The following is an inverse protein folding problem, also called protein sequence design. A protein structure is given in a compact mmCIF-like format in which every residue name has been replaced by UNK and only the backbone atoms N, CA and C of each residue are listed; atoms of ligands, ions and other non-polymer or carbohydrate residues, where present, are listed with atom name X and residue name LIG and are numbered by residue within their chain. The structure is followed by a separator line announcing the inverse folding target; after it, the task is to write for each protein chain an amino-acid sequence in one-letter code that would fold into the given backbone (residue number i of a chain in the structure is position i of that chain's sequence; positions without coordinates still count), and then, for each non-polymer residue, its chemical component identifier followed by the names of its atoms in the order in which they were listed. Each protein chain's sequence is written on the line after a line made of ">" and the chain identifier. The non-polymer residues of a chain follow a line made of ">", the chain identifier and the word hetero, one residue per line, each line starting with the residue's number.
data_IF_948463643703
#
_entry.id   IF_948463643703
#
_cell.length_a   1.000
_cell.length_b   1.000
_cell.length_c   1.000
_cell.angle_alpha   90.00
_cell.angle_beta   90.00
_cell.angle_gamma   90.00
#
_symmetry.space_group_name_H-M   'P 1'
#
loop_
_entity.id
_entity.type
_entity.pdbx_description
1 polymer ?
#
# COMPACT_ATOMS: atom_id res chain seq x y z
N UNK A 1 -1.53 28.36 -5.47
CA UNK A 1 -1.43 27.14 -7.42
C UNK A 1 0.36 26.91 -6.53
N UNK A 2 0.75 26.00 -5.99
CA UNK A 2 1.82 25.30 -5.64
C UNK A 2 2.58 24.65 -6.77
N UNK A 3 4.24 24.63 -7.19
CA UNK A 3 4.86 23.64 -7.60
C UNK A 3 4.86 22.55 -7.25
N UNK A 4 4.32 21.54 -7.34
CA UNK A 4 4.67 20.08 -6.68
C UNK A 4 5.29 19.14 -7.42
N UNK A 5 6.65 18.57 -6.78
CA UNK A 5 7.48 17.50 -6.89
C UNK A 5 7.27 16.06 -6.45
N UNK A 6 7.17 15.33 -6.61
CA UNK A 6 6.85 14.00 -6.02
C UNK A 6 7.89 13.07 -6.44
N UNK A 7 8.53 12.23 -5.57
CA UNK A 7 9.75 11.30 -5.51
C UNK A 7 8.98 9.85 -5.56
N UNK A 8 9.16 9.03 -6.88
CA UNK A 8 8.77 8.04 -6.45
C UNK A 8 10.14 6.82 -7.01
N UNK A 9 9.72 5.63 -6.40
CA UNK A 9 10.86 4.17 -7.08
C UNK A 9 10.71 4.22 -8.77
N UNK A 10 9.28 3.45 -8.62
CA UNK A 10 8.58 3.16 -9.68
C UNK A 10 7.24 3.82 -10.05
N UNK A 11 7.27 3.94 -11.08
CA UNK A 11 5.69 4.26 -11.13
C UNK A 11 5.06 3.37 -12.43
N UNK A 12 5.68 2.58 -13.13
CA UNK A 12 4.70 1.62 -14.08
C UNK A 12 5.37 -0.07 -13.08
N UNK A 13 4.83 -0.37 -12.46
CA UNK A 13 5.05 -1.05 -11.06
C UNK A 13 3.24 -1.16 -11.22
N UNK A 14 2.49 -2.75 -11.33
CA UNK A 14 1.17 -2.70 -10.93
C UNK A 14 1.07 -2.77 -9.45
N UNK A 15 1.05 -1.48 -8.40
CA UNK A 15 1.11 -1.86 -7.10
C UNK A 15 -0.01 -0.63 -6.61
N UNK A 16 0.15 -1.50 -5.67
CA UNK A 16 -0.56 -0.04 -4.66
C UNK A 16 -0.40 1.91 -4.37
N UNK A 17 0.72 1.47 -4.28
CA UNK A 17 1.49 2.90 -3.99
C UNK A 17 1.89 3.68 -5.07
N UNK A 18 1.92 3.18 -6.44
CA UNK A 18 2.00 4.06 -8.20
C UNK A 18 0.32 4.08 -8.49
N UNK A 19 -0.61 3.40 -7.92
CA UNK A 19 -1.83 3.35 -8.01
C UNK A 19 -1.97 5.09 -7.72
N UNK A 20 -2.08 5.14 -6.22
CA UNK A 20 -2.17 6.00 -5.07
C UNK A 20 -2.07 7.20 -5.42
N UNK A 21 -0.47 7.04 -6.18
CA UNK A 21 0.27 8.39 -6.29
C UNK A 21 -0.23 8.89 -7.73
N UNK A 22 -0.75 7.74 -8.23
CA UNK A 22 -1.17 8.26 -9.89
C UNK A 22 -2.67 9.19 -9.57
N UNK A 23 -3.47 8.67 -8.84
CA UNK A 23 -4.74 8.99 -8.33
C UNK A 23 -5.08 10.41 -7.30
N UNK A 24 -3.84 10.52 -7.06
CA UNK A 24 -3.76 11.77 -6.21
C UNK A 24 -2.50 12.91 -6.94
N UNK A 25 -2.23 12.49 -7.84
CA UNK A 25 -1.28 13.23 -8.50
C UNK A 25 -2.31 13.89 -9.47
N UNK A 26 -3.15 12.91 -9.74
CA UNK A 26 -4.59 13.55 -10.82
C UNK A 26 -5.61 14.57 -9.69
N UNK A 27 -5.97 14.36 -8.89
CA UNK A 27 -6.40 15.18 -8.07
C UNK A 27 -5.73 16.88 -7.64
N UNK A 28 -4.48 16.53 -7.52
CA UNK A 28 -3.48 17.97 -7.65
C UNK A 28 -3.11 18.80 -8.37
N UNK A 29 -3.13 18.09 -9.33
CA UNK A 29 -2.77 18.65 -10.78
C UNK A 29 -4.06 19.65 -11.14
N UNK A 30 -4.94 19.82 -10.65
CA UNK A 30 -6.01 20.79 -10.75
C UNK A 30 -6.33 21.70 -10.56
N UNK A 31 -5.41 21.83 -9.27
CA UNK A 31 -4.83 23.14 -8.86
C UNK A 31 -3.94 23.62 -9.10
N UNK A 32 -2.69 22.81 -8.64
CA UNK A 32 -1.32 22.84 -8.68
C UNK A 32 -0.29 22.57 -9.92
N UNK A 33 0.59 22.75 -10.01
CA UNK A 33 1.65 22.03 -11.08
C UNK A 33 2.59 20.92 -10.50
N UNK A 34 2.13 20.10 -11.00
CA UNK A 34 2.78 18.29 -10.81
C UNK A 34 3.54 17.97 -11.11
N UNK A 35 5.03 17.42 -10.84
CA UNK A 35 6.15 16.99 -11.67
C UNK A 35 6.24 15.44 -10.74
N UNK A 36 6.34 14.47 -11.48
CA UNK A 36 6.71 12.82 -10.79
C UNK A 36 8.23 13.00 -11.13
N UNK A 37 9.05 12.83 -10.29
CA UNK A 37 10.30 12.17 -10.54
C UNK A 37 10.21 10.51 -10.59
N UNK A 38 10.76 9.66 -11.37
CA UNK A 38 11.08 8.23 -11.15
C UNK A 38 12.22 7.87 -11.74
N UNK A 39 12.62 6.76 -11.07
CA UNK A 39 14.19 6.25 -11.33
C UNK A 39 13.90 5.04 -12.33
N UNK A 40 12.63 4.85 -12.80
CA UNK A 40 12.44 3.91 -13.70
C UNK A 40 12.48 3.83 -15.46
N UNK A 41 12.85 2.88 -16.04
CA UNK A 41 12.75 2.58 -17.82
C UNK A 41 12.03 2.31 -18.15
N UNK A 42 11.71 3.35 -19.07
CA UNK A 42 9.79 3.17 -20.11
C UNK A 42 10.20 2.04 -21.40
N UNK A 43 11.77 1.57 -21.46
CA UNK A 43 12.41 0.97 -22.71
C UNK A 43 12.15 -0.27 -22.09
N UNK A 44 11.84 -0.94 -21.28
CA UNK A 44 11.95 -2.27 -20.64
C UNK A 44 9.94 -2.94 -21.08
N UNK A 45 9.73 -3.71 -22.25
CA UNK A 45 8.71 -4.24 -22.65
C UNK A 45 8.15 -5.08 -21.39
N UNK A 46 7.12 -4.69 -21.68
CA UNK A 46 5.71 -4.82 -20.40
C UNK A 46 5.60 -3.91 -19.52
N UNK A 47 6.38 -2.47 -19.40
CA UNK A 47 5.78 -1.19 -18.67
C UNK A 47 4.28 -0.54 -19.15
N UNK A 48 3.17 -1.17 -18.86
CA UNK A 48 2.07 -0.10 -19.06
C UNK A 48 1.81 0.83 -17.72
N UNK A 49 1.86 1.95 -17.43
CA UNK A 49 0.74 2.67 -17.43
C UNK A 49 -0.69 2.21 -16.94
N UNK A 50 -0.47 0.88 -16.07
CA UNK A 50 -1.75 0.63 -15.82
C UNK A 50 -2.83 1.76 -14.70
N UNK A 51 -2.26 3.14 -14.55
CA UNK A 51 -3.04 3.94 -13.70
C UNK A 51 -2.83 5.40 -14.87
N UNK A 52 -3.56 5.42 -15.12
CA UNK A 52 -3.68 6.67 -16.40
C UNK A 52 -3.26 7.87 -15.93
N UNK A 53 -2.11 8.85 -16.27
CA UNK A 53 -2.21 10.00 -15.66
C UNK A 53 -2.91 11.10 -16.56
N UNK A 54 -2.93 12.38 -16.23
CA UNK A 54 -3.23 13.53 -16.39
C UNK A 54 -2.38 13.98 -17.62
N UNK A 55 -2.78 14.26 -18.66
CA UNK A 55 -1.58 15.08 -19.51
C UNK A 55 -1.17 16.53 -19.11
N UNK A 56 -1.40 17.13 -18.04
CA UNK A 56 -1.25 18.69 -17.49
C UNK A 56 -0.06 17.26 -16.59
N UNK A 57 -0.02 16.65 -15.92
CA UNK A 57 1.30 16.09 -15.21
C UNK A 57 2.65 15.73 -15.83
N UNK A 58 3.77 16.61 -15.48
CA UNK A 58 5.07 15.96 -15.89
C UNK A 58 5.74 14.80 -15.49
N UNK A 59 6.45 14.01 -16.32
CA UNK A 59 6.74 12.93 -15.85
C UNK A 59 8.39 13.20 -16.14
N UNK A 60 9.40 12.87 -15.52
CA UNK A 60 10.65 12.75 -15.49
C UNK A 60 11.33 11.85 -15.12
N UNK A 61 12.29 11.77 -15.76
CA UNK A 61 12.86 10.37 -15.44
C UNK A 61 14.44 10.60 -14.90
N UNK A 62 14.68 9.82 -13.91
CA UNK A 62 15.97 10.47 -13.13
C UNK A 62 17.06 9.32 -13.33
N UNK A 63 18.21 9.11 -13.73
CA UNK A 63 19.18 7.99 -13.97
C UNK A 63 20.14 8.48 -13.27
N UNK A 64 19.94 6.36 -11.57
CA UNK A 64 20.84 6.61 -11.12
C UNK A 64 22.51 6.53 -11.89
N UNK A 65 23.14 7.50 -11.00
CA UNK A 65 24.78 7.47 -11.78
C UNK A 65 25.48 5.65 -11.18
N UNK A 66 25.60 5.57 -11.72
CA UNK A 66 26.47 4.04 -11.96
C UNK A 66 26.77 3.58 -10.78
N UNK A 67 26.67 2.42 -10.23
CA UNK A 67 27.11 2.20 -9.06
C UNK A 67 28.42 1.47 -9.07
N UNK A 68 29.28 1.92 -8.43
CA UNK A 68 30.32 1.31 -7.75
C UNK A 68 30.89 0.18 -7.25
N UNK A 69 31.74 -0.10 -7.89
CA UNK A 69 32.29 -1.67 -7.01
C UNK A 69 32.35 -1.38 -5.60
N UNK A 70 32.62 -0.14 -4.91
CA UNK A 70 33.25 -0.39 -3.65
C UNK A 70 31.69 -0.35 -2.62
N UNK A 71 30.62 1.05 -3.62
CA UNK A 71 29.26 0.72 -3.13
C UNK A 71 28.44 -0.34 -2.84
N UNK A 72 28.70 -1.15 -4.11
CA UNK A 72 28.00 -3.03 -3.61
C UNK A 72 28.68 -3.52 -2.84
N UNK A 73 29.99 -3.64 -2.76
CA UNK A 73 30.45 -4.22 -1.28
C UNK A 73 29.66 -3.62 -0.12
N UNK A 74 29.83 -2.50 0.32
CA UNK A 74 29.54 -1.88 1.27
C UNK A 74 28.09 -2.32 1.25
N UNK A 75 27.15 -2.51 0.39
CA UNK A 75 26.18 -2.56 0.60
C UNK A 75 25.79 -4.39 0.86
N UNK A 76 26.66 -5.02 0.02
CA UNK A 76 26.47 -6.60 0.49
C UNK A 76 26.77 -7.09 2.03
N UNK A 77 28.24 -6.10 2.51
CA UNK A 77 28.35 -6.46 4.26
C UNK A 77 27.27 -5.90 4.83
N UNK A 78 26.94 -4.92 4.46
CA UNK A 78 25.73 -4.44 4.81
C UNK A 78 24.31 -5.06 5.33
N UNK A 79 23.77 -5.88 4.24
CA UNK A 79 23.11 -7.16 4.33
C UNK A 79 23.27 -8.15 4.61
N UNK A 80 24.32 -8.52 4.92
CA UNK A 80 24.77 -9.33 5.50
C UNK A 80 24.80 -9.95 7.00
N UNK A 81 25.24 -8.38 7.49
CA UNK A 81 26.01 -8.48 8.87
C UNK A 81 24.76 -7.73 9.78
N UNK A 82 23.94 -6.98 9.03
CA UNK A 82 23.37 -5.76 9.33
C UNK A 82 23.77 -5.25 10.04
N UNK A 83 25.46 -4.72 10.34
CA UNK A 83 26.81 -3.45 10.75
C UNK A 83 25.62 -2.14 10.67
N UNK A 84 24.63 -1.70 11.46
CA UNK A 84 24.44 -0.29 11.59
C UNK A 84 24.23 0.51 12.65
N UNK A 85 25.40 -0.16 13.38
CA UNK A 85 25.62 0.74 14.82
C UNK A 85 26.94 1.52 15.05
N UNK A 86 27.08 2.67 15.11
CA UNK A 86 28.00 3.94 14.96
C UNK A 86 27.95 4.89 14.13
N UNK A 87 28.53 5.54 14.24
CA UNK A 87 28.43 7.09 13.22
C UNK A 87 29.24 6.64 11.79
N UNK A 88 30.43 6.45 12.17
CA UNK A 88 31.34 5.79 10.61
C UNK A 88 30.26 4.58 9.53
N UNK A 89 29.93 3.39 10.56
CA UNK A 89 29.13 2.38 9.84
C UNK A 89 27.84 3.20 9.18
N UNK A 90 27.29 4.46 9.57
CA UNK A 90 25.82 4.96 8.83
C UNK A 90 26.56 6.18 8.23
N UNK A 91 27.58 6.40 8.43
CA UNK A 91 28.12 7.46 7.34
C UNK A 91 28.45 7.07 5.76
N UNK A 92 29.47 5.62 6.09
CA UNK A 92 29.62 4.75 4.97
C UNK A 92 28.20 4.40 4.12
N UNK A 93 27.41 4.03 4.96
CA UNK A 93 26.37 3.70 4.33
C UNK A 93 25.71 4.60 3.64
N UNK A 94 25.15 5.62 4.58
CA UNK A 94 24.63 7.09 3.53
C UNK A 94 25.74 7.17 2.21
N UNK A 95 26.50 7.03 2.58
CA UNK A 95 27.44 7.06 1.21
C UNK A 95 27.67 5.87 -0.23
N UNK A 96 27.04 4.85 0.62
CA UNK A 96 27.04 3.74 -0.13
C UNK A 96 25.62 3.82 -0.93
N UNK A 97 24.37 4.07 -0.47
CA UNK A 97 22.72 4.46 -0.76
C UNK A 97 22.50 5.85 -1.26
N UNK A 98 23.03 6.95 -1.25
CA UNK A 98 23.22 8.33 -1.56
C UNK A 98 24.64 8.82 -1.16
N UNK A 99 25.12 8.69 -2.81
CA UNK A 99 26.49 9.55 -3.36
C UNK A 99 26.48 11.15 -3.31
N UNK A 100 27.38 11.40 -2.56
CA UNK A 100 27.47 12.97 -2.62
C UNK A 100 27.00 13.78 -4.36
N UNK A 101 27.36 13.03 -5.26
CA UNK A 101 27.13 13.47 -6.47
C UNK A 101 25.67 13.28 -7.02
N UNK A 102 25.24 12.16 -6.64
CA UNK A 102 23.75 11.85 -6.86
C UNK A 102 23.01 13.04 -5.84
N UNK A 103 23.04 13.27 -4.84
CA UNK A 103 22.54 14.34 -3.50
C UNK A 103 22.68 15.67 -4.29
N UNK A 104 23.71 15.60 -4.79
CA UNK A 104 23.80 17.32 -5.74
C UNK A 104 23.28 17.23 -7.34
N UNK A 105 22.99 16.34 -7.64
CA UNK A 105 21.93 16.33 -8.69
C UNK A 105 20.76 16.58 -8.88
N UNK A 106 20.18 16.19 -7.49
CA UNK A 106 18.70 16.18 -6.44
C UNK A 106 18.68 17.62 -6.30
N UNK A 107 19.50 18.63 -5.53
CA UNK A 107 19.47 19.96 -5.09
C UNK A 107 19.44 21.01 -6.06
N UNK A 108 20.40 20.50 -6.74
CA UNK A 108 20.43 21.25 -8.56
C UNK A 108 19.15 21.29 -9.34
N UNK A 109 18.93 20.02 -9.33
CA UNK A 109 17.29 19.77 -10.16
C UNK A 109 16.12 20.30 -9.24
N UNK A 110 15.88 20.13 -8.37
CA UNK A 110 14.84 21.02 -7.22
C UNK A 110 14.89 22.26 -7.34
N UNK A 111 16.34 22.95 -6.80
CA UNK A 111 16.13 23.99 -6.91
C UNK A 111 16.23 24.97 -7.96
N UNK A 112 16.69 24.56 -9.50
CA UNK A 112 16.16 24.70 -10.46
C UNK A 112 14.82 24.93 -10.83
N UNK A 113 14.11 24.33 -10.56
CA UNK A 113 13.03 23.74 -10.62
C UNK A 113 11.72 24.59 -10.27
N UNK A 114 12.85 25.44 -8.76
CA UNK A 114 11.58 26.39 -8.02
C UNK A 114 10.22 25.48 -7.68
N UNK A 115 10.57 24.31 -6.73
CA UNK A 115 9.40 23.81 -6.26
C UNK A 115 9.26 24.39 -5.22
N UNK A 116 8.03 24.88 -4.85
CA UNK A 116 7.11 24.92 -3.52
C UNK A 116 7.40 23.72 -2.21
N UNK A 117 7.05 22.92 -2.93
CA UNK A 117 7.14 20.98 -2.13
C UNK A 117 7.05 20.10 -2.82
N UNK A 118 8.19 18.84 -2.12
CA UNK A 118 8.71 17.77 -2.42
C UNK A 118 7.91 16.42 -1.71
N UNK A 119 7.61 15.72 -2.39
CA UNK A 119 7.02 14.62 -1.84
C UNK A 119 7.67 13.41 -2.21
N UNK A 120 8.36 12.97 -0.96
CA UNK A 120 8.85 11.61 -0.97
C UNK A 120 8.36 10.37 -0.69
N UNK A 121 7.94 9.46 -1.64
CA UNK A 121 7.66 8.37 -1.44
C UNK A 121 7.80 7.34 -1.02
N UNK A 122 7.72 6.82 0.14
CA UNK A 122 8.59 5.50 0.66
C UNK A 122 9.48 5.95 1.56
N UNK A 123 10.30 5.26 2.49
CA UNK A 123 11.41 5.62 3.01
C UNK A 123 12.47 5.99 2.30
N UNK A 124 12.61 5.15 1.24
CA UNK A 124 13.76 5.69 0.10
C UNK A 124 13.89 7.08 -0.08
N UNK A 125 13.00 7.85 -0.87
CA UNK A 125 12.50 8.47 -1.25
C UNK A 125 12.66 9.93 -0.21
N UNK A 126 12.15 9.71 1.00
CA UNK A 126 11.86 10.46 2.30
C UNK A 126 13.80 10.46 2.93
N UNK A 127 13.77 9.60 2.92
CA UNK A 127 15.99 9.28 3.44
C UNK A 127 16.38 10.64 2.22
N UNK A 128 16.17 10.27 0.93
CA UNK A 128 16.90 11.21 -0.46
C UNK A 128 16.48 12.42 0.05
N UNK A 129 15.11 13.17 0.51
CA UNK A 129 14.88 14.26 0.84
C UNK A 129 14.99 15.11 2.11
N UNK A 130 15.21 14.53 3.25
CA UNK A 130 15.85 14.61 4.08
C UNK A 130 17.66 14.73 4.25
N UNK A 131 17.70 14.19 3.59
CA UNK A 131 19.54 14.05 3.38
C UNK A 131 20.03 15.17 2.42
N UNK A 132 19.07 16.28 1.96
CA UNK A 132 19.17 17.39 0.89
C UNK A 132 18.48 18.35 1.63
N UNK A 133 17.56 18.16 2.63
CA UNK A 133 16.52 19.09 2.99
C UNK A 133 17.55 20.99 3.44
N UNK A 134 18.27 20.38 3.78
CA UNK A 134 19.38 21.46 4.57
C UNK A 134 19.79 22.75 3.21
N UNK A 135 19.87 22.07 1.78
CA UNK A 135 20.26 22.81 0.90
C UNK A 135 18.99 22.67 -0.07
N UNK A 136 17.88 22.45 -0.17
CA UNK A 136 16.81 22.76 -1.10
C UNK A 136 15.87 23.72 -0.31
N UNK A 137 15.23 24.85 -1.43
CA UNK A 137 14.20 25.77 -0.92
C UNK A 137 12.87 25.26 -0.36
N UNK A 138 12.54 24.08 -1.09
CA UNK A 138 11.24 23.28 -1.57
C UNK A 138 10.75 23.29 -0.01
N UNK A 139 9.70 23.13 0.71
CA UNK A 139 9.43 22.42 1.78
C UNK A 139 9.21 20.58 1.49
N UNK A 140 9.43 19.85 2.27
CA UNK A 140 9.69 18.74 2.29
C UNK A 140 9.46 17.59 2.85
N UNK A 141 8.36 16.85 2.53
CA UNK A 141 7.59 15.84 3.24
C UNK A 141 7.74 14.51 2.71
N UNK A 142 7.19 13.50 3.87
CA UNK A 142 7.36 11.91 3.13
C UNK A 142 5.98 11.87 3.42
N UNK A 143 5.78 10.37 2.40
CA UNK A 143 4.29 10.02 2.00
C UNK A 143 4.97 7.82 2.38
N UNK A 144 4.45 7.56 3.25
CA UNK A 144 4.65 6.62 3.80
C UNK A 144 3.58 5.66 3.39
N UNK A 145 3.82 4.15 2.42
CA UNK A 145 2.84 3.65 2.20
C UNK A 145 2.68 2.04 2.91
N UNK A 146 3.45 1.81 3.55
CA UNK A 146 3.49 0.29 4.54
C UNK A 146 3.64 0.86 6.08
N UNK A 147 2.87 -0.35 6.74
CA UNK A 147 3.04 -1.07 8.25
C UNK A 147 4.71 -0.53 8.52
N UNK A 148 4.36 0.22 9.64
CA UNK A 148 6.11 0.03 10.77
C UNK A 148 6.52 -1.28 10.98
N UNK A 149 6.24 -2.21 11.42
CA UNK A 149 6.74 -3.45 10.66
C UNK A 149 7.51 -3.74 9.05
N UNK A 150 6.05 -3.67 8.38
CA UNK A 150 6.50 -3.68 7.03
C UNK A 150 7.56 -2.72 6.58
N UNK A 151 8.07 -1.50 7.42
CA UNK A 151 9.45 -1.08 6.69
C UNK A 151 10.60 -1.73 7.96
N UNK A 152 10.26 -1.45 9.59
CA UNK A 152 11.46 -1.77 10.01
C UNK A 152 11.60 -2.97 11.01
N UNK A 153 10.79 -4.41 10.47
CA UNK A 153 10.95 -5.85 11.31
C UNK A 153 12.72 -5.62 11.18
N UNK A 154 12.98 -6.04 11.96
CA UNK A 154 14.49 -6.97 12.13
C UNK A 154 14.98 -7.76 10.71
N UNK A 155 13.74 -8.91 10.81
CA UNK A 155 13.82 -9.82 9.67
C UNK A 155 13.62 -10.01 8.56
N UNK A 156 12.43 -9.00 8.45
CA UNK A 156 11.45 -8.94 6.99
C UNK A 156 11.34 -7.72 6.58
N UNK A 157 11.65 -6.96 7.54
CA UNK A 157 11.66 -4.79 7.18
C UNK A 157 12.29 -4.99 5.48
N UNK A 158 11.45 -4.25 4.72
CA UNK A 158 12.21 -3.29 3.86
C UNK A 158 13.82 -2.41 3.88
N UNK A 159 13.14 -1.80 5.07
CA UNK A 159 14.37 -0.84 5.75
C UNK A 159 14.79 -1.36 6.71
N UNK A 160 15.26 -3.09 7.26
CA UNK A 160 15.63 -3.79 8.51
C UNK A 160 16.95 -2.46 8.62
N UNK A 161 17.22 -2.70 10.11
CA UNK A 161 18.72 -1.85 10.01
C UNK A 161 18.80 -0.60 9.65
N UNK A 162 17.79 -0.14 8.93
CA UNK A 162 18.20 1.33 8.33
C UNK A 162 17.10 2.78 9.27
N UNK A 163 16.32 1.69 10.15
CA UNK A 163 15.79 2.56 10.81
C UNK A 163 16.54 4.04 11.47
N UNK A 164 17.40 3.62 12.29
CA UNK A 164 17.98 5.25 12.78
C UNK A 164 18.55 6.16 11.29
N UNK A 165 19.08 5.60 10.32
CA UNK A 165 18.94 6.41 8.60
C UNK A 165 17.74 6.90 8.66
N UNK A 166 16.94 6.22 8.51
CA UNK A 166 15.50 6.94 8.36
C UNK A 166 15.14 7.87 9.51
N UNK A 167 15.20 7.79 10.05
CA UNK A 167 14.91 8.43 12.13
C UNK A 167 15.49 9.95 11.69
N UNK A 168 16.77 10.00 11.26
CA UNK A 168 17.93 11.01 10.84
C UNK A 168 16.98 11.89 9.78
N UNK A 169 17.18 11.44 9.02
CA UNK A 169 16.80 11.99 7.86
C UNK A 169 15.24 12.61 7.54
N UNK A 170 14.61 11.85 8.20
CA UNK A 170 13.32 12.43 8.37
C UNK A 170 12.48 13.66 9.25
N UNK A 171 13.11 13.48 10.61
CA UNK A 171 13.59 14.54 11.28
C UNK A 171 13.88 15.75 10.84
N UNK A 172 13.98 16.18 9.99
CA UNK A 172 14.60 17.30 8.80
C UNK A 172 13.64 17.38 7.84
N UNK A 173 12.62 16.74 7.95
CA UNK A 173 11.55 17.03 6.83
C UNK A 173 10.43 18.10 7.58
N UNK A 174 9.81 18.85 6.89
CA UNK A 174 8.80 19.41 6.99
C UNK A 174 7.42 18.97 7.71
N UNK A 175 7.72 18.07 7.14
CA UNK A 175 6.10 16.53 7.77
C UNK A 175 6.70 15.36 7.46
N UNK A 176 5.58 14.08 8.33
CA UNK A 176 5.24 13.16 7.23
C UNK A 176 3.98 12.39 7.61
N UNK A 177 3.48 11.68 6.21
CA UNK A 177 1.84 11.26 6.21
C UNK A 177 2.25 10.22 6.16
N UNK A 178 1.33 9.21 7.25
CA UNK A 178 1.05 7.88 7.27
C UNK A 178 -0.20 7.84 7.20
N UNK A 179 -0.63 6.19 6.97
CA UNK A 179 -1.74 5.47 6.79
C UNK A 179 -3.11 5.27 7.57
N UNK A 180 -2.71 5.46 9.13
CA UNK A 180 -3.16 5.35 9.92
C UNK A 180 -2.92 5.42 11.18
N UNK A 181 -3.37 5.91 12.43
CA UNK A 181 -3.32 6.10 13.61
C UNK A 181 -2.15 5.22 14.55
N UNK A 182 -2.30 3.88 14.04
CA UNK A 182 -1.33 3.27 14.82
C UNK A 182 0.08 3.56 14.35
N UNK A 183 -0.17 3.82 12.91
CA UNK A 183 1.70 3.53 12.05
C UNK A 183 1.87 4.83 12.88
N UNK A 184 1.43 6.26 12.91
CA UNK A 184 1.45 7.38 13.48
C UNK A 184 1.89 7.84 15.16
N UNK A 185 1.08 6.42 15.70
CA UNK A 185 1.55 6.15 17.51
C UNK A 185 2.90 5.86 17.39
N UNK A 186 3.00 4.40 16.45
CA UNK A 186 4.45 3.93 16.37
C UNK A 186 5.60 4.98 15.70
N UNK A 187 5.38 6.16 15.08
CA UNK A 187 6.11 6.95 14.23
C UNK A 187 6.42 7.95 15.78
N UNK A 188 6.17 8.40 16.24
CA UNK A 188 5.71 9.33 17.29
C UNK A 188 6.46 8.27 18.56
N UNK A 189 6.37 7.34 19.10
CA UNK A 189 7.09 6.34 20.17
C UNK A 189 7.87 6.06 20.03
N UNK A 190 8.17 5.81 18.77
CA UNK A 190 9.61 4.46 18.19
C UNK A 190 10.67 5.74 17.30
N UNK A 191 10.42 6.84 16.83
CA UNK A 191 11.47 7.99 15.90
C UNK A 191 11.23 9.38 16.31
N UNK A 192 10.23 9.41 17.67
CA UNK A 192 10.17 10.98 17.68
C UNK A 192 9.27 11.52 16.40
N UNK A 193 9.11 11.22 15.79
CA UNK A 193 8.54 11.70 13.81
C UNK A 193 6.95 12.14 14.33
N UNK A 194 6.48 13.65 14.47
CA UNK A 194 5.01 14.03 14.32
C UNK A 194 4.41 13.50 12.94
N UNK A 195 3.63 12.98 12.60
CA UNK A 195 2.93 12.26 11.37
C UNK A 195 1.71 12.88 11.16
N UNK A 196 1.19 12.85 10.26
CA UNK A 196 -0.43 13.30 9.95
C UNK A 196 -1.05 12.15 9.33
N UNK A 197 -1.82 11.80 9.65
CA UNK A 197 -2.74 10.58 9.28
C UNK A 197 -3.22 11.27 7.94
N UNK A 198 -3.15 10.83 6.51
CA UNK A 198 -4.17 10.89 5.53
C UNK A 198 -4.07 9.44 4.93
N UNK A 199 -5.26 9.03 4.52
CA UNK A 199 -6.16 7.62 4.52
C UNK A 199 -5.47 7.64 2.44
N UNK A 200 -5.30 6.33 1.78
CA UNK A 200 -5.53 6.13 0.95
C UNK A 200 -6.99 6.61 -0.29
N UNK A 201 -7.06 7.00 -0.70
CA UNK A 201 -8.32 7.34 -2.12
C UNK A 201 -8.82 5.80 -2.29
N UNK A 202 -10.25 5.34 -3.12
CA UNK A 202 -10.12 4.83 -3.31
C UNK A 202 -9.97 4.25 -4.35
N UNK A 203 -9.55 2.85 -5.28
CA UNK A 203 -8.90 2.75 -6.41
C UNK A 203 -9.53 3.50 -7.98
N UNK A 204 -11.00 3.49 -7.80
CA UNK A 204 -12.29 3.80 -8.43
C UNK A 204 -13.06 3.75 -8.40
N UNK A 205 -13.87 4.42 -8.97
CA UNK A 205 -15.47 4.82 -8.62
C UNK A 205 -16.60 3.54 -9.88
N UNK A 206 -17.14 2.73 -9.81
CA UNK A 206 -18.19 1.73 -10.35
C UNK A 206 -19.93 2.27 -10.43
N UNK A 207 -20.40 2.44 -11.40
CA UNK A 207 -21.84 2.08 -11.14
C UNK A 207 -22.09 0.37 -10.94
N UNK A 208 -21.43 -0.06 -11.49
CA UNK A 208 -21.83 -2.00 -10.97
C UNK A 208 -21.54 -1.72 -9.48
N UNK A 209 -22.37 -2.91 -8.92
CA UNK A 209 -22.46 -3.46 -7.20
C UNK A 209 -21.98 -4.88 -7.75
N UNK A 210 -22.28 -5.10 -6.74
CA UNK A 210 -21.52 -6.99 -6.15
C UNK A 210 -23.33 -7.34 -6.26
N UNK A 211 -23.77 -8.64 -6.86
CA UNK A 211 -24.84 -9.03 -6.32
C UNK A 211 -24.91 -10.00 -4.64
N UNK A 212 -25.61 -9.49 -3.66
CA UNK A 212 -25.63 -10.35 -2.80
C UNK A 212 -26.04 -11.89 -2.91
N UNK A 213 -26.49 -12.13 -4.06
CA UNK A 213 -27.33 -14.06 -4.10
C UNK A 213 -26.32 -14.55 -4.43
N UNK A 214 -25.48 -14.10 -4.84
CA UNK A 214 -23.78 -14.86 -5.65
C UNK A 214 -23.54 -15.84 -4.09
N UNK A 215 -23.34 -16.68 -4.61
CA UNK A 215 -22.40 -17.34 -3.19
C UNK A 215 -21.11 -17.83 -3.50
N UNK A 216 -20.49 -16.74 -3.77
CA UNK A 216 -19.20 -16.69 -3.48
C UNK A 216 -18.23 -15.78 -2.89
N UNK A 217 -17.63 -16.46 -2.37
CA UNK A 217 -16.19 -15.65 -1.41
C UNK A 217 -15.10 -14.95 -2.53
N UNK A 218 -15.09 -13.59 -2.36
CA UNK A 218 -13.74 -13.22 -3.09
C UNK A 218 -12.43 -13.23 -2.52
N UNK A 219 -11.16 -12.70 -2.93
CA UNK A 219 -9.84 -12.07 -2.19
C UNK A 219 -9.50 -11.50 -3.31
N UNK A 220 -8.69 -10.66 -3.30
CA UNK A 220 -7.57 -10.06 -4.07
C UNK A 220 -6.64 -9.60 -3.78
N UNK A 221 -5.33 -10.19 -4.24
CA UNK A 221 -3.51 -9.56 -4.30
C UNK A 221 -2.67 -10.90 -4.26
N UNK A 222 -1.31 -10.17 -4.05
CA UNK A 222 -0.26 -11.05 -3.86
C UNK A 222 -0.37 -13.09 -3.21
N UNK A 223 -0.18 -13.53 -3.65
CA UNK A 223 -0.17 -14.83 -2.99
C UNK A 223 1.34 -15.23 -2.46
N UNK A 224 1.44 -14.18 -1.38
CA UNK A 224 2.61 -13.96 -0.56
C UNK A 224 2.02 -14.55 0.89
N UNK A 225 3.36 -14.36 1.66
CA UNK A 225 2.76 -15.10 3.08
C UNK A 225 1.99 -13.85 4.13
N UNK A 226 2.18 -12.52 3.65
CA UNK A 226 1.86 -11.66 4.23
C UNK A 226 0.17 -11.53 3.67
N UNK A 227 -0.55 -12.21 2.96
CA UNK A 227 -2.09 -12.44 2.61
C UNK A 227 -2.82 -13.57 3.66
N UNK A 228 -1.70 -14.71 4.24
CA UNK A 228 -2.55 -15.63 4.94
C UNK A 228 -3.54 -16.35 4.05
N UNK A 229 -3.24 -17.13 2.78
CA UNK A 229 -4.00 -17.39 2.28
C UNK A 229 -4.41 -19.02 2.37
N UNK A 230 -3.16 -19.42 3.50
CA UNK A 230 -3.71 -20.96 3.98
C UNK A 230 -4.95 -20.69 4.99
N UNK A 231 -4.90 -19.54 5.40
CA UNK A 231 -5.68 -19.28 6.47
C UNK A 231 -6.97 -19.62 6.13
N UNK A 232 -7.15 -18.83 4.84
CA UNK A 232 -8.50 -18.98 4.19
C UNK A 232 -8.77 -20.52 3.78
N UNK A 233 -7.72 -21.00 3.35
CA UNK A 233 -8.35 -22.58 2.87
C UNK A 233 -8.66 -23.47 4.16
N UNK A 234 -7.90 -23.19 5.00
CA UNK A 234 -8.50 -23.77 6.54
C UNK A 234 -10.10 -23.13 6.75
N UNK A 235 -10.71 -22.05 6.73
CA UNK A 235 -11.34 -21.62 6.76
C UNK A 235 -13.06 -22.05 6.09
N UNK A 236 -12.52 -21.68 4.60
CA UNK A 236 -13.60 -22.46 3.73
C UNK A 236 -13.63 -24.46 4.27
N UNK A 237 -12.42 -24.97 4.11
CA UNK A 237 -12.52 -26.25 4.63
C UNK A 237 -13.29 -26.56 5.80
N UNK A 238 -13.35 -25.72 6.85
CA UNK A 238 -14.04 -26.00 8.17
C UNK A 238 -15.65 -25.84 7.78
N UNK A 239 -15.86 -24.51 7.23
CA UNK A 239 -17.11 -23.99 6.69
C UNK A 239 -17.77 -24.86 5.32
N UNK A 240 -17.29 -25.89 4.59
CA UNK A 240 -17.93 -26.58 3.51
C UNK A 240 -18.66 -27.24 4.06
N UNK A 241 -19.23 -28.06 5.04
CA UNK A 241 -20.20 -28.81 5.05
C UNK A 241 -21.76 -28.41 5.82
N UNK A 242 -21.51 -27.07 6.17
CA UNK A 242 -22.78 -26.36 6.71
C UNK A 242 -22.76 -24.90 5.91
N UNK A 243 -23.24 -23.79 6.40
CA UNK A 243 -23.98 -22.71 5.57
C UNK A 243 -22.68 -22.44 4.25
N UNK A 244 -21.91 -22.94 4.09
CA UNK A 244 -20.99 -22.70 3.19
C UNK A 244 -21.14 -24.06 2.00
N UNK A 245 -21.76 -25.10 1.89
CA UNK A 245 -21.63 -26.06 1.18
C UNK A 245 -21.75 -25.51 -0.15
N UNK A 246 -22.39 -24.51 -0.40
CA UNK A 246 -22.85 -24.10 -1.88
C UNK A 246 -21.46 -23.04 -2.54
N UNK A 247 -20.86 -22.82 -1.36
CA UNK A 247 -20.00 -21.07 -1.80
C UNK A 247 -18.78 -21.83 -2.70
N UNK A 248 -18.16 -21.15 -3.12
CA UNK A 248 -17.27 -20.95 -3.88
C UNK A 248 -15.66 -20.03 -2.86
N UNK A 249 -14.78 -19.99 -3.15
CA UNK A 249 -13.66 -18.90 -3.21
C UNK A 249 -13.28 -18.72 -4.19
N UNK A 250 -13.04 -17.42 -4.71
CA UNK A 250 -12.00 -16.97 -5.82
C UNK A 250 -10.70 -16.03 -5.39
N UNK A 251 -9.78 -16.78 -5.99
CA UNK A 251 -8.17 -16.13 -4.96
C UNK A 251 -7.83 -15.26 -6.42
N UNK A 252 -8.02 -14.15 -6.48
CA UNK A 252 -7.37 -13.13 -7.56
C UNK A 252 -6.12 -12.76 -7.44
N UNK A 253 -5.11 -12.98 -8.11
CA UNK A 253 -3.65 -12.71 -7.99
C UNK A 253 -2.55 -14.13 -8.32
N UNK A 254 -1.69 -13.86 -8.25
CA UNK A 254 -0.73 -14.90 -7.72
C UNK A 254 1.01 -14.65 -7.22
N UNK A 255 1.44 -15.68 -7.08
CA UNK A 255 2.76 -15.11 -6.24
C UNK A 255 3.73 -16.55 -6.07
N UNK A 256 4.61 -16.01 -5.42
CA UNK A 256 5.65 -17.10 -4.78
C UNK A 256 4.60 -18.24 -4.15
N UNK A 257 4.02 -18.28 -3.50
CA UNK A 257 3.31 -19.42 -2.74
C UNK A 257 2.36 -20.09 -3.54
N UNK A 258 2.17 -19.48 -5.01
CA UNK A 258 0.58 -20.48 -5.40
C UNK A 258 0.81 -21.61 -5.84
N UNK A 259 1.78 -22.08 -5.99
CA UNK A 259 2.60 -23.94 -6.09
C UNK A 259 1.84 -24.50 -4.88
N UNK A 260 2.56 -24.14 -3.34
CA UNK A 260 2.44 -24.35 -2.23
C UNK A 260 0.95 -24.21 -1.80
N UNK A 261 -0.03 -23.50 -2.06
CA UNK A 261 -1.56 -23.06 -1.89
C UNK A 261 -2.46 -23.73 -3.35
N UNK A 262 -1.72 -24.40 -4.38
CA UNK A 262 -2.48 -25.22 -5.04
C UNK A 262 -2.24 -26.69 -4.20
N UNK A 263 -1.46 -27.14 -3.83
CA UNK A 263 -0.84 -28.50 -3.07
C UNK A 263 -1.95 -28.59 -1.61
N UNK A 264 -1.78 -27.63 -0.80
CA UNK A 264 -2.62 -27.66 0.37
C UNK A 264 -4.23 -28.01 0.16
N UNK A 265 -5.18 -26.75 -1.59
CA UNK A 265 -5.80 -27.06 -1.70
C UNK A 265 -6.34 -28.56 -1.96
N UNK A 266 -5.21 -29.50 -2.70
CA UNK A 266 -5.59 -30.69 -3.20
C UNK A 266 -5.38 -31.85 -2.08
N UNK A 267 -4.69 -31.88 -0.68
CA UNK A 267 -4.48 -32.16 0.26
C UNK A 267 -6.04 -32.14 0.73
N UNK A 268 -6.47 -31.14 0.76
CA UNK A 268 -7.75 -30.49 1.59
C UNK A 268 -9.50 -31.01 0.83
N UNK A 269 -9.14 -31.32 -0.61
CA UNK A 269 -10.12 -32.02 -1.34
C UNK A 269 -11.12 -30.37 -1.45
N UNK A 270 -10.35 -29.50 -2.38
CA UNK A 270 -11.18 -28.39 -1.88
C UNK A 270 -11.11 -27.62 -3.80
N UNK A 271 -10.85 -28.59 -4.84
CA UNK A 271 -10.17 -27.92 -6.04
C UNK A 271 -11.64 -27.98 -6.85
N UNK A 272 -12.63 -28.14 -6.20
CA UNK A 272 -14.21 -27.98 -7.14
C UNK A 272 -14.53 -26.48 -6.30
N UNK A 273 -14.28 -25.96 -4.82
CA UNK A 273 -14.21 -25.06 -4.10
C UNK A 273 -13.17 -23.61 -4.51
N UNK A 274 -12.34 -23.83 -4.63
CA UNK A 274 -11.39 -23.07 -5.06
C UNK A 274 -10.99 -22.68 -6.19
N UNK A 275 -10.49 -21.33 -6.33
CA UNK A 275 -9.80 -21.32 -7.65
C UNK A 275 -8.88 -20.16 -6.92
N UNK A 276 -7.49 -19.96 -8.05
CA UNK A 276 -6.73 -19.37 -8.13
C UNK A 276 -6.49 -18.24 -9.58
N UNK A 277 -6.24 -17.30 -9.81
CA UNK A 277 -6.45 -16.73 -11.33
C UNK A 277 -5.58 -16.64 -11.63
N UNK A 278 -4.34 -16.48 -11.10
CA UNK A 278 -3.15 -15.58 -11.52
C UNK A 278 -3.36 -14.28 -11.25
N UNK A 279 -2.46 -13.46 -11.92
CA UNK A 279 -2.13 -11.94 -12.31
C UNK A 279 -3.39 -11.71 -13.59
N UNK A 280 -4.07 -10.85 -13.31
CA UNK A 280 -5.34 -10.27 -13.80
C UNK A 280 -5.36 -8.69 -14.25
N UNK A 281 -5.54 -8.12 -15.44
CA UNK A 281 -5.73 -6.77 -15.55
C UNK A 281 -7.12 -6.28 -14.77
N UNK A 282 -8.38 -7.01 -15.39
CA UNK A 282 -9.44 -6.59 -14.95
C UNK A 282 -10.08 -7.39 -13.27
N UNK A 283 -9.35 -6.89 -12.74
CA UNK A 283 -9.62 -6.97 -11.30
C UNK A 283 -11.60 -7.36 -10.44
N UNK A 284 -11.58 -5.94 -11.31
CA UNK A 284 -12.73 -5.08 -10.90
C UNK A 284 -13.96 -6.57 -11.11
N UNK A 285 -14.20 -7.09 -12.52
CA UNK A 285 -14.97 -7.72 -13.22
C UNK A 285 -14.60 -9.02 -12.04
N UNK A 286 -13.49 -9.34 -11.68
CA UNK A 286 -13.10 -10.43 -10.78
C UNK A 286 -13.87 -10.60 -9.48
N UNK A 287 -14.05 -9.49 -8.88
CA UNK A 287 -14.38 -8.75 -7.58
C UNK A 287 -16.14 -8.89 -7.57
N UNK A 288 -16.73 -8.54 -8.91
CA UNK A 288 -18.17 -8.38 -8.74
C UNK A 288 -18.67 -9.83 -9.19
N UNK A 289 -18.01 -11.18 -9.07
CA UNK A 289 -18.78 -12.82 -9.40
C UNK A 289 -18.72 -13.17 -7.56
N UNK A 290 -18.07 -12.47 -6.72
CA UNK A 290 -18.52 -12.55 -5.34
C UNK A 290 -19.71 -12.20 -5.16
N UNK A 291 -20.08 -12.38 -3.27
CA UNK A 291 -20.78 -11.52 -2.85
C UNK A 291 -20.23 -11.23 -1.12
N UNK A 292 -19.49 -11.70 -0.76
CA UNK A 292 -18.17 -11.16 0.34
C UNK A 292 -16.99 -11.32 0.10
N UNK A 293 -16.38 -10.34 0.17
CA UNK A 293 -14.66 -10.30 0.29
C UNK A 293 -14.03 -10.42 1.57
N UNK A 294 -13.13 -11.27 1.57
CA UNK A 294 -12.65 -12.11 2.22
C UNK A 294 -11.09 -11.77 2.42
N UNK A 295 -10.31 -11.12 3.83
CA UNK A 295 -8.95 -10.76 3.86
C UNK A 295 -7.72 -11.48 5.31
N UNK A 296 -7.31 -12.40 5.16
CA UNK A 296 -7.09 -12.92 6.24
C UNK A 296 -5.31 -12.64 6.44
N UNK A 297 -5.34 -11.01 6.04
CA UNK A 297 -3.92 -10.87 5.88
C UNK A 297 -3.28 -10.86 7.48
N UNK A 298 -1.86 -10.86 7.17
CA UNK A 298 -0.88 -10.82 8.38
C UNK A 298 -0.67 -9.56 8.69
N UNK A 299 -0.51 -8.77 8.18
CA UNK A 299 0.05 -7.15 8.21
C UNK A 299 -0.28 -6.49 6.67
N UNK A 300 -0.64 -5.42 7.00
CA UNK A 300 -1.01 -4.45 6.25
C UNK A 300 -0.76 -3.05 6.32
N UNK A 301 -0.73 -2.21 5.24
CA UNK A 301 -0.19 -1.11 5.59
C UNK A 301 -1.74 0.08 5.45
N UNK A 302 -2.40 -0.14 4.17
CA UNK A 302 -3.45 0.07 3.82
C UNK A 302 -4.18 -0.31 2.74
N UNK A 303 -4.71 -1.66 2.93
CA UNK A 303 -5.35 -2.90 2.04
C UNK A 303 -6.23 -1.85 1.02
N UNK A 304 -5.51 -1.56 -0.06
CA UNK A 304 -6.21 -0.88 -1.63
C UNK A 304 -7.58 -2.11 -2.18
N UNK A 305 -7.53 -3.19 -1.87
CA UNK A 305 -8.16 -4.43 -2.20
C UNK A 305 -9.07 -4.41 -1.20
N UNK A 306 -9.53 -3.86 -0.08
CA UNK A 306 -10.47 -3.74 0.92
C UNK A 306 -11.36 -2.90 -0.04
N UNK A 307 -10.63 -1.21 -0.33
CA UNK A 307 -11.51 -0.02 -0.84
C UNK A 307 -12.00 -0.51 -2.27
N UNK A 308 -11.52 -1.67 -2.43
CA UNK A 308 -11.90 -1.79 -4.11
C UNK A 308 -13.12 -2.76 -3.79
N UNK A 309 -13.31 -3.41 -2.71
CA UNK A 309 -14.59 -4.22 -2.49
C UNK A 309 -15.58 -3.60 -1.81
N UNK A 310 -15.02 -2.10 -0.63
CA UNK A 310 -16.13 -1.49 -0.34
C UNK A 310 -17.32 -0.69 -1.41
N UNK A 311 -15.60 -0.36 -2.66
CA UNK A 311 -16.47 0.51 -3.89
C UNK A 311 -17.74 -0.78 -4.55
N UNK A 312 -17.51 -2.01 -4.31
CA UNK A 312 -18.45 -2.80 -4.95
C UNK A 312 -19.13 -3.23 -4.66
N UNK A 313 -19.32 -2.47 -3.20
CA UNK A 313 -20.32 -3.02 -1.83
C UNK A 313 -20.01 -4.10 -1.60
N UNK A 314 -19.10 -4.77 -1.76
CA UNK A 314 -18.78 -6.31 -0.72
C UNK A 314 -18.67 -6.04 0.53
N UNK A 315 -19.61 -6.53 1.11
CA UNK A 315 -19.33 -6.56 2.85
C UNK A 315 -18.00 -7.07 3.25
N UNK A 316 -17.06 -7.09 3.95
CA UNK A 316 -15.96 -7.67 4.33
C UNK A 316 -15.85 -8.30 5.75
N UNK A 317 -14.87 -9.83 5.67
CA UNK A 317 -14.60 -10.42 6.53
C UNK A 317 -12.79 -10.37 6.60
N UNK A 318 -12.48 -9.63 7.79
CA UNK A 318 -11.04 -9.69 8.11
C UNK A 318 -10.62 -9.69 9.67
N UNK A 319 -9.03 -10.28 9.51
CA UNK A 319 -8.77 -9.94 10.98
C UNK A 319 -8.96 -8.55 11.57
N UNK A 320 -8.90 -8.32 13.06
CA UNK A 320 -8.76 -7.25 13.77
C UNK A 320 -6.99 -6.53 13.49
N UNK A 321 -6.79 -6.05 11.98
CA UNK A 321 -5.41 -5.52 12.12
C UNK A 321 -5.74 -4.16 12.07
N UNK A 322 -4.72 -3.14 12.58
CA UNK A 322 -4.90 -1.66 12.92
C UNK A 322 -5.05 -0.87 11.49
N UNK A 323 -4.74 -1.91 10.26
CA UNK A 323 -4.90 -0.83 9.16
C UNK A 323 -6.50 -1.39 8.66
N UNK A 324 -7.04 -2.05 9.45
CA UNK A 324 -8.88 -2.39 9.24
C UNK A 324 -9.38 -1.11 9.53
N UNK A 325 -9.48 -0.59 10.66
CA UNK A 325 -10.02 -0.25 11.74
C UNK A 325 -10.28 1.66 11.14
N UNK A 326 -9.91 1.96 10.08
CA UNK A 326 -10.28 2.86 9.19
C UNK A 326 -11.03 2.75 8.33
N UNK A 327 -11.22 1.35 7.81
CA UNK A 327 -12.24 0.74 6.32
C UNK A 327 -12.78 -0.17 7.09
N UNK A 328 -13.24 -0.65 7.84
CA UNK A 328 -14.55 -1.65 8.14
C UNK A 328 -14.51 -1.66 9.65
N UNK A 329 -15.82 -1.83 10.04
CA UNK A 329 -16.33 -1.93 11.19
C UNK A 329 -17.08 -2.97 11.58
N UNK A 330 -16.91 -3.64 12.81
CA UNK A 330 -17.40 -4.75 12.54
C UNK A 330 -19.17 -4.60 13.12
N UNK A 331 -19.94 -5.58 12.22
CA UNK A 331 -21.23 -5.36 12.18
C UNK A 331 -21.87 -4.36 11.48
N UNK A 332 -20.98 -3.62 10.63
CA UNK A 332 -21.30 -2.16 9.50
C UNK A 332 -21.16 -2.68 8.39
N UNK A 333 -19.86 -2.77 8.03
CA UNK A 333 -19.30 -3.00 6.61
C UNK A 333 -18.94 -4.29 6.36
N UNK A 334 -19.05 -5.19 7.72
CA UNK A 334 -18.22 -6.45 7.30
C UNK A 334 -18.30 -6.96 8.59
N UNK A 335 -17.23 -8.29 8.97
CA UNK A 335 -16.99 -8.89 10.03
C UNK A 335 -15.77 -8.62 10.64
N UNK A 336 -14.89 -8.09 11.81
CA UNK A 336 -13.60 -7.99 12.24
C UNK A 336 -13.53 -9.13 13.23
N UNK A 337 -12.74 -10.25 12.93
CA UNK A 337 -12.35 -11.59 14.03
C UNK A 337 -10.95 -11.14 14.70
N UNK A 338 -10.77 -11.66 15.60
CA UNK A 338 -9.68 -11.42 16.38
C UNK A 338 -8.70 -12.02 15.27
N UNK A 339 -7.38 -11.52 15.21
CA UNK A 339 -5.62 -11.89 14.32
C UNK A 339 -5.54 -13.47 14.76
N UNK A 340 -5.47 -14.11 13.52
CA UNK A 340 -5.30 -15.01 13.57
C UNK A 340 -6.04 -16.41 14.23
N UNK A 341 -7.25 -15.97 14.45
CA UNK A 341 -8.44 -16.68 15.22
C UNK A 341 -9.01 -17.51 14.06
N UNK A 342 -8.74 -18.39 12.98
CA UNK A 342 -8.91 -18.96 11.95
C UNK A 342 -10.40 -19.73 12.00
N UNK A 343 -10.42 -20.15 13.44
CA UNK A 343 -12.07 -20.91 13.35
C UNK A 343 -12.89 -19.59 13.20
N UNK A 344 -12.99 -18.43 14.30
CA UNK A 344 -13.90 -17.24 14.21
C UNK A 344 -13.95 -16.62 12.98
N UNK A 345 -12.95 -16.97 11.88
CA UNK A 345 -13.00 -16.45 10.84
C UNK A 345 -13.51 -16.82 9.72
N UNK A 346 -13.94 -18.38 9.93
CA UNK A 346 -14.49 -19.53 9.60
C UNK A 346 -16.47 -19.28 9.62
N UNK A 347 -16.28 -18.82 10.96
CA UNK A 347 -17.95 -18.47 11.62
C UNK A 347 -18.26 -17.41 11.32
N UNK A 348 -17.19 -16.29 10.73
CA UNK A 348 -17.64 -15.09 10.43
C UNK A 348 -17.89 -15.04 8.54
N UNK A 349 -17.12 -16.23 7.80
CA UNK A 349 -17.45 -16.45 6.58
C UNK A 349 -18.92 -17.17 6.75
N UNK A 350 -19.54 -17.91 7.51
CA UNK A 350 -20.57 -19.05 7.82
C UNK A 350 -21.44 -17.75 8.21
N UNK A 351 -21.73 -16.83 8.63
CA UNK A 351 -22.64 -15.88 9.48
C UNK A 351 -23.31 -15.32 8.20
N UNK A 352 -22.12 -14.88 7.45
CA UNK A 352 -22.67 -14.14 5.76
C UNK A 352 -22.82 -14.82 5.08
N UNK A 353 -22.64 -16.09 4.45
CA UNK A 353 -22.72 -17.12 3.95
C UNK A 353 -24.83 -17.46 4.17
N UNK A 354 -25.21 -17.56 5.49
CA UNK A 354 -26.02 -17.95 6.19
C UNK A 354 -27.45 -16.85 6.00
N UNK A 355 -26.71 -15.31 5.47
CA UNK A 355 -28.01 -14.19 5.52
C UNK A 355 -27.69 -13.05 4.42
N UNK A 356 -28.78 -13.80 3.53
CA UNK A 356 -28.81 -12.78 2.19
C UNK A 356 -28.97 -11.01 2.82
N UNK A 357 -29.90 -11.25 3.52
CA UNK A 357 -30.45 -9.59 3.56
C UNK A 357 -29.57 -9.02 5.16
N UNK A 358 -28.44 -9.46 5.86
CA UNK A 358 -27.20 -8.93 6.67
C UNK A 358 -25.97 -8.70 5.13
N UNK A 359 -25.97 -9.62 4.32
CA UNK A 359 -24.89 -9.12 2.96
C UNK A 359 -25.90 -7.92 2.49
N UNK A 360 -26.64 -7.80 2.34
CA UNK A 360 -27.40 -6.28 1.75
C UNK A 360 -27.21 -5.01 2.64
N UNK A 361 -27.35 -5.08 3.78
CA UNK A 361 -27.28 -4.01 4.42
C UNK A 361 -25.64 -3.32 4.74
N UNK A 362 -25.19 -4.92 5.36
CA UNK A 362 -23.93 -4.43 4.78
C UNK A 362 -23.13 -3.79 3.58
N UNK A 363 -23.85 -4.47 2.44
CA UNK A 363 -23.16 -3.67 1.41
C UNK A 363 -23.74 -2.45 1.41
N UNK A 364 -24.50 -2.04 1.55
CA UNK A 364 -25.19 -0.38 1.78
C UNK A 364 -24.13 0.33 2.44
N UNK A 365 -23.49 -0.03 3.74
CA UNK A 365 -22.36 0.45 4.47
C UNK A 365 -21.32 0.58 3.15
N UNK A 366 -21.04 -0.49 3.15
CA UNK A 366 -19.73 -0.79 2.45
C UNK A 366 -19.62 0.65 1.28
N UNK A 367 -20.80 0.90 0.79
CA UNK A 367 -21.01 1.24 -0.65
C UNK A 367 -20.85 2.88 0.22
N UNK A 368 -21.51 3.33 1.16
CA UNK A 368 -21.32 4.91 1.65
C UNK A 368 -19.95 5.00 2.40
N UNK A 369 -19.12 3.73 2.71
CA UNK A 369 -17.37 3.49 3.32
C UNK A 369 -16.62 4.12 2.56
N UNK A 370 -16.87 3.47 0.87
CA UNK A 370 -16.39 3.79 -0.38
C UNK A 370 -16.15 5.44 -0.50
N UNK A 371 -17.43 6.31 -0.64
CA UNK A 371 -18.06 7.35 -0.53
C UNK A 371 -17.07 8.33 0.04
N UNK A 372 -16.52 8.07 1.20
CA UNK A 372 -15.70 8.76 2.04
C UNK A 372 -13.94 8.83 1.92
N UNK A 373 -13.75 7.50 0.96
CA UNK A 373 -12.60 7.39 0.80
C UNK A 373 -12.63 8.13 -0.75
N UNK A 374 -13.16 8.55 -1.56
CA UNK A 374 -13.16 9.44 -2.75
C UNK A 374 -11.99 10.18 -2.87
N UNK A 375 -11.20 10.21 -4.21
CA UNK A 375 -9.90 10.69 -4.68
C UNK A 375 -10.36 12.42 -4.10
N UNK A 376 -11.33 13.09 -4.52
CA UNK A 376 -11.60 14.43 -3.88
C UNK A 376 -11.40 14.67 -2.26
N UNK A 377 -11.90 13.91 -1.72
CA UNK A 377 -12.23 14.01 -0.12
C UNK A 377 -10.67 13.50 0.41
N UNK A 378 -10.17 12.93 0.00
CA UNK A 378 -8.63 12.55 0.54
C UNK A 378 -7.82 13.93 -0.21
N UNK A 379 -8.23 14.26 -1.56
CA UNK A 379 -7.32 15.41 -1.94
C UNK A 379 -7.60 16.91 -0.99
N UNK A 380 -8.54 17.07 -0.13
CA UNK A 380 -9.15 18.21 0.66
C UNK A 380 -7.99 18.42 2.16
N UNK A 381 -8.05 16.55 2.39
CA UNK A 381 -6.84 16.68 3.41
C UNK A 381 -5.55 17.26 3.09
N UNK A 382 -5.27 16.69 1.80
CA UNK A 382 -3.62 16.96 1.03
C UNK A 382 -3.41 18.75 1.37
N UNK A 383 -4.83 19.22 0.50
CA UNK A 383 -4.88 20.18 0.24
C UNK A 383 -4.84 21.40 1.72
N UNK A 384 -5.21 20.57 2.65
CA UNK A 384 -5.14 21.45 4.22
C UNK A 384 -3.67 21.17 4.88
N UNK A 385 -3.09 20.77 4.64
CA UNK A 385 -1.81 20.05 4.67
C UNK A 385 -0.91 20.88 3.83
N UNK A 386 -0.84 21.33 2.61
CA UNK A 386 -0.16 21.90 1.70
C UNK A 386 -0.26 23.31 2.28
N UNK A 387 -1.58 23.71 2.53
CA UNK A 387 -1.64 24.89 3.28
C UNK A 387 -1.12 25.36 4.30
N UNK A 388 -0.86 24.88 5.30
CA UNK A 388 -0.37 24.50 6.95
C UNK A 388 1.40 24.51 6.24
N UNK A 389 1.64 24.06 5.62
CA UNK A 389 3.19 24.22 5.35
C UNK A 389 3.81 24.96 4.20
N UNK A 390 2.74 25.60 3.22
CA UNK A 390 3.55 26.55 2.17
C UNK A 390 2.87 28.16 3.27
N UNK A 391 2.48 28.43 4.38
CA UNK A 391 2.31 29.52 5.04
C UNK A 391 3.68 29.50 5.58
#
# INVERSE_FOLDING_TARGET
>A
MAKIGVVISSLYACGGEERVVSLMANEWVKQHEVTIFTFEDREREGNRNDYPLSGKIKVERVFHSGDSFLRKVIRMVYFRTGLTEGTVCQYLLKKAFYPEKFLKEWIERINAGNYDLMIGISGVNAMLLGYIKDHIHAKAISWEHSSFEGYFDPQRGYYRNRMKMYQRAAEKLDGCVVLNQDIQGKYRDQLGISATVIYNPRSFASEQKADMAKKCFVTCGRVEAEKGYEDLLFAINEAKDHSCQDWKLLIIGGGSLTGRLNEQMRELGLEDKVSITGYLHNVQEQLLKGSVFVLPSRWEGFPMSVTEALELGLPVVAYDLPAMLPLVRDGEEGRIVPCFDKRKFAMAMEELAGSDEMRRQMSEAAIRKANELSPEKIAEQWEDLFSRLLR
#
